data_IF_954577793330
#
_entry.id   IF_954577793330
#
_cell.length_a   1.000
_cell.length_b   1.000
_cell.length_c   1.000
_cell.angle_alpha   90.00
_cell.angle_beta   90.00
_cell.angle_gamma   90.00
#
_symmetry.space_group_name_H-M   'P 1'
#
loop_
_entity.id
_entity.type
_entity.pdbx_description
1 polymer ?
#
# COMPACT_ATOMS: atom_id res chain seq x y z
N UNK A 1 10.14 13.16 -4.30
CA UNK A 1 10.17 12.05 -5.08
C UNK A 1 8.60 11.43 -5.13
N UNK A 2 8.21 10.39 -5.99
CA UNK A 2 7.32 9.99 -6.14
C UNK A 2 7.71 8.59 -5.39
N UNK A 3 6.84 8.17 -4.46
CA UNK A 3 6.68 6.57 -4.14
C UNK A 3 5.56 6.04 -4.49
N UNK A 4 5.74 4.77 -5.38
CA UNK A 4 4.76 4.12 -5.87
C UNK A 4 4.50 2.84 -4.43
N UNK A 5 3.42 2.49 -4.09
CA UNK A 5 3.03 1.53 -3.16
C UNK A 5 3.64 0.27 -3.50
N UNK A 6 2.97 -1.24 -3.10
CA UNK A 6 4.11 -2.49 -3.52
C UNK A 6 3.02 -2.95 -4.61
N UNK A 7 3.97 -2.98 -5.31
CA UNK A 7 3.57 -3.48 -6.91
C UNK A 7 3.99 -4.87 -7.29
N UNK A 8 3.12 -5.84 -6.52
CA UNK A 8 4.17 -7.55 -6.60
C UNK A 8 2.98 -8.51 -7.46
N UNK A 9 2.43 -9.13 -7.65
CA UNK A 9 2.03 -10.59 -7.92
C UNK A 9 2.15 -10.36 -9.76
N UNK A 10 1.28 -11.17 -10.53
CA UNK A 10 1.75 -10.83 -11.86
C UNK A 10 2.66 -12.23 -11.69
N UNK A 11 3.92 -11.40 -12.82
CA UNK A 11 4.80 -11.90 -12.91
C UNK A 11 6.00 -11.99 -12.06
N UNK A 12 5.97 -11.38 -10.63
CA UNK A 12 6.85 -10.77 -9.47
C UNK A 12 6.26 -11.72 -8.39
N UNK A 13 6.61 -12.70 -8.54
CA UNK A 13 7.08 -13.50 -7.34
C UNK A 13 7.51 -12.94 -5.62
N UNK A 14 7.10 -13.54 -4.87
CA UNK A 14 8.01 -13.09 -3.08
C UNK A 14 7.69 -14.61 -2.70
N UNK A 15 8.82 -15.46 -2.56
CA UNK A 15 8.46 -16.36 -2.07
C UNK A 15 8.10 -16.48 -0.62
N UNK A 16 8.03 -15.91 0.26
CA UNK A 16 8.28 -15.44 1.46
C UNK A 16 6.25 -15.23 2.04
N UNK A 17 5.66 -14.52 0.61
CA UNK A 17 4.42 -13.96 1.08
C UNK A 17 3.55 -15.11 0.44
N UNK A 18 3.70 -16.72 0.17
CA UNK A 18 2.91 -17.97 -0.34
C UNK A 18 1.38 -17.27 -0.97
N UNK A 19 1.80 -16.66 -2.48
CA UNK A 19 0.69 -16.24 -3.30
C UNK A 19 0.32 -17.39 -3.99
N UNK A 20 -1.45 -17.59 -3.74
CA UNK A 20 -1.68 -18.79 -5.12
C UNK A 20 -1.40 -18.48 -6.13
N UNK A 21 -1.31 -19.61 -6.62
CA UNK A 21 -1.01 -20.02 -8.49
C UNK A 21 -2.14 -19.42 -8.94
N UNK A 22 -1.97 -18.50 -10.07
CA UNK A 22 -3.37 -17.50 -10.35
C UNK A 22 -3.69 -18.55 -12.15
N UNK A 23 -4.85 -18.33 -12.84
CA UNK A 23 -4.54 -18.56 -14.01
C UNK A 23 -4.03 -17.54 -14.96
N UNK A 24 -4.79 -16.73 -14.50
CA UNK A 24 -4.21 -14.93 -15.13
C UNK A 24 -3.35 -14.21 -14.30
N UNK A 25 -1.97 -14.55 -13.94
CA UNK A 25 -1.76 -13.07 -12.36
C UNK A 25 -1.49 -12.05 -13.06
N UNK A 26 -1.93 -11.63 -14.32
CA UNK A 26 -1.68 -9.88 -14.60
C UNK A 26 -3.30 -9.52 -14.43
N UNK A 27 -4.32 -10.11 -14.34
CA UNK A 27 -5.98 -9.71 -13.92
C UNK A 27 -6.06 -10.17 -12.51
N UNK A 28 -5.15 -10.68 -11.68
CA UNK A 28 -5.45 -11.42 -10.65
C UNK A 28 -4.86 -10.69 -9.48
N UNK A 29 -4.75 -11.02 -8.36
CA UNK A 29 -4.52 -10.57 -6.79
C UNK A 29 -3.09 -10.07 -7.24
N UNK A 30 -3.38 -8.96 -7.31
CA UNK A 30 -1.89 -7.82 -7.05
C UNK A 30 -1.84 -6.48 -6.46
N UNK A 31 -1.05 -6.44 -6.17
CA UNK A 31 -0.74 -5.02 -6.16
C UNK A 31 -1.51 -4.27 -4.57
N UNK A 32 -2.22 -2.97 -4.84
CA UNK A 32 -3.50 -2.50 -4.25
C UNK A 32 -4.35 -3.83 -3.91
N UNK A 33 -4.95 -4.92 -4.25
CA UNK A 33 -5.70 -5.58 -4.26
C UNK A 33 -5.02 -6.53 -3.28
N UNK A 34 -3.64 -6.77 -3.26
CA UNK A 34 -3.01 -7.49 -1.65
C UNK A 34 -2.82 -6.93 -0.41
N UNK A 35 -3.05 -5.86 -1.36
CA UNK A 35 -2.61 -4.36 0.62
C UNK A 35 -3.96 -3.64 0.77
N UNK A 36 -4.99 -3.98 0.03
CA UNK A 36 -6.53 -3.91 0.89
C UNK A 36 -6.93 -5.36 1.38
N UNK A 37 -6.57 -6.16 1.00
CA UNK A 37 -7.07 -7.71 1.68
C UNK A 37 -6.03 -7.51 2.75
N UNK A 38 -5.05 -7.46 2.17
CA UNK A 38 -3.76 -7.61 3.66
C UNK A 38 -3.53 -6.62 4.39
N UNK A 39 -4.44 -5.68 5.48
CA UNK A 39 -3.94 -4.65 5.80
C UNK A 39 -2.88 -4.10 6.36
N UNK A 40 -2.20 -5.40 7.18
CA UNK A 40 -0.98 -5.46 7.86
C UNK A 40 0.39 -4.26 7.18
N UNK A 41 0.13 -4.95 5.60
CA UNK A 41 1.07 -4.86 4.67
C UNK A 41 0.84 -3.34 4.17
N UNK A 42 -0.24 -2.88 4.01
CA UNK A 42 -0.72 -1.29 4.07
C UNK A 42 -0.52 -0.39 5.12
N UNK A 43 -0.28 -1.20 5.86
CA UNK A 43 -0.32 -0.38 7.61
C UNK A 43 1.19 -0.11 7.25
N UNK A 44 1.65 -0.57 7.38
CA UNK A 44 3.67 -0.31 7.64
C UNK A 44 4.01 0.30 5.98
N UNK A 45 3.18 -0.06 4.97
CA UNK A 45 4.26 0.58 3.93
C UNK A 45 3.74 2.19 4.03
N UNK A 46 2.49 2.45 4.54
CA UNK A 46 1.85 3.65 4.91
C UNK A 46 2.47 4.28 5.67
N UNK A 47 2.85 3.84 6.83
CA UNK A 47 3.28 4.41 7.90
C UNK A 47 4.85 4.75 8.18
N UNK A 48 5.73 3.82 6.94
CA UNK A 48 6.55 4.10 6.65
C UNK A 48 7.02 5.09 6.03
N UNK A 49 6.08 5.47 5.11
CA UNK A 49 6.22 6.20 3.81
C UNK A 49 5.49 7.99 4.33
N UNK A 50 4.70 7.66 5.72
CA UNK A 50 4.55 8.79 6.41
C UNK A 50 5.05 9.42 7.36
N UNK A 51 6.22 8.91 7.93
CA UNK A 51 7.28 9.05 8.86
C UNK A 51 8.60 9.52 8.22
N UNK A 52 9.08 9.36 7.09
CA UNK A 52 10.17 9.40 5.38
C UNK A 52 9.52 10.73 5.41
N UNK A 53 8.40 11.17 5.05
CA UNK A 53 7.94 12.64 4.77
C UNK A 53 8.11 13.56 5.68
N UNK A 54 8.59 13.56 7.23
CA UNK A 54 9.29 14.47 7.46
C UNK A 54 10.61 14.84 7.65
N UNK A 55 11.52 14.11 6.36
CA UNK A 55 12.42 14.12 5.43
C UNK A 55 12.95 14.88 4.70
N UNK A 56 11.68 15.66 4.09
CA UNK A 56 11.32 15.83 2.62
C UNK A 56 10.10 15.76 1.57
N UNK A 57 9.93 16.17 0.50
CA UNK A 57 8.73 16.66 -0.26
C UNK A 57 8.51 14.91 -0.59
N UNK A 58 7.60 13.95 0.03
CA UNK A 58 7.04 12.92 -1.09
C UNK A 58 5.68 13.37 -1.11
N UNK A 59 5.55 11.83 -1.92
CA UNK A 59 4.13 11.86 -2.48
C UNK A 59 4.43 9.84 -2.81
N UNK A 60 2.69 9.49 -2.90
CA UNK A 60 2.44 8.71 -2.43
C UNK A 60 1.80 8.16 -3.72
N UNK A 61 2.10 6.96 -4.63
CA UNK A 61 1.36 6.83 -5.88
C UNK A 61 0.84 5.08 -5.37
N UNK A 62 -0.29 4.93 -5.96
CA UNK A 62 -1.02 3.69 -5.53
C UNK A 62 -1.29 3.03 -7.29
N UNK A 63 -0.88 1.66 -7.32
CA UNK A 63 -0.62 1.04 -8.77
C UNK A 63 -2.03 0.39 -8.89
N UNK A 64 -2.29 0.19 -10.12
CA UNK A 64 -3.55 -0.78 -10.05
C UNK A 64 -5.00 -0.75 -9.60
N UNK A 65 -4.91 0.07 -9.52
CA UNK A 65 -6.48 1.54 -8.98
C UNK A 65 -7.59 1.48 -10.48
N UNK A 66 -8.57 0.38 -9.77
CA UNK A 66 -9.57 0.28 -10.59
C UNK A 66 -11.08 1.28 -10.62
N UNK A 67 -11.00 1.40 -9.15
CA UNK A 67 -12.48 2.35 -8.62
C UNK A 67 -12.24 3.76 -7.75
N UNK A 68 -13.13 4.08 -7.77
CA UNK A 68 -13.09 5.37 -6.49
C UNK A 68 -13.06 5.14 -5.26
N UNK A 69 -13.70 4.26 -5.03
CA UNK A 69 -14.06 3.79 -3.64
C UNK A 69 -13.02 2.88 -3.00
N UNK A 70 -11.76 2.14 -4.17
CA UNK A 70 -10.09 1.78 -3.52
C UNK A 70 -9.89 3.54 -3.57
N UNK A 71 -9.74 4.17 -4.19
CA UNK A 71 -9.00 5.84 -3.50
C UNK A 71 -9.43 6.10 -2.14
N UNK A 72 -10.90 6.36 -2.11
CA UNK A 72 -11.64 6.96 -0.77
C UNK A 72 -11.22 6.17 0.42
N UNK A 73 -10.85 4.64 0.04
CA UNK A 73 -10.55 3.77 1.43
C UNK A 73 -8.95 4.15 1.74
N UNK A 74 -8.36 4.22 0.51
CA UNK A 74 -6.92 4.07 1.16
C UNK A 74 -7.16 5.51 1.51
N UNK A 75 -7.13 6.49 1.33
CA UNK A 75 -7.36 8.09 1.69
C UNK A 75 -7.87 8.21 3.38
N UNK A 76 -8.65 6.96 3.46
CA UNK A 76 -9.06 7.20 4.90
C UNK A 76 -8.04 6.39 5.88
N UNK A 77 -7.59 4.75 5.09
CA UNK A 77 -6.31 4.49 5.49
C UNK A 77 -5.09 5.66 5.96
N UNK A 78 -4.95 6.66 4.93
CA UNK A 78 -3.80 7.54 5.03
C UNK A 78 -4.23 8.27 6.30
N UNK A 79 -5.26 8.83 6.64
CA UNK A 79 -5.74 9.06 8.04
C UNK A 79 -5.38 8.87 9.06
N UNK A 80 -6.40 7.79 9.06
CA UNK A 80 -6.05 7.01 10.58
C UNK A 80 -4.78 6.90 10.62
N UNK A 81 -3.53 6.77 9.61
CA UNK A 81 -2.59 6.17 10.03
C UNK A 81 -1.45 7.30 10.53
N UNK A 82 -2.07 8.36 9.83
CA UNK A 82 -1.88 9.62 10.15
C UNK A 82 -1.99 10.14 11.83
N UNK A 83 -3.40 9.94 12.38
CA UNK A 83 -3.38 10.13 13.58
C UNK A 83 -2.94 8.52 14.76
N UNK A 84 -2.53 7.58 13.84
CA UNK A 84 -2.19 6.58 15.37
C UNK A 84 -0.29 7.09 15.17
N UNK A 85 0.32 7.62 14.29
CA UNK A 85 2.00 8.35 14.36
C UNK A 85 1.58 9.58 15.31
N UNK A 86 0.66 10.39 15.21
CA UNK A 86 0.52 11.57 15.83
C UNK A 86 0.21 11.18 17.23
N UNK A 87 -0.33 9.95 18.19
CA UNK A 87 -0.53 9.44 18.99
C UNK A 87 0.61 8.65 19.56
N UNK A 88 1.52 8.25 18.77
CA UNK A 88 3.08 7.98 19.36
C UNK A 88 3.60 8.65 19.13
N UNK A 89 3.82 9.92 18.80
CA UNK A 89 4.93 11.47 18.81
C UNK A 89 5.78 10.70 17.56
N UNK A 90 5.41 10.31 16.94
CA UNK A 90 6.35 9.87 15.49
C UNK A 90 5.90 10.82 14.29
N UNK A 91 4.92 11.30 13.92
CA UNK A 91 4.71 12.40 12.95
C UNK A 91 3.72 13.45 13.48
#
# INVERSE_FOLDING_TARGET
VIIRTMDIGGDKDLPYMDLPQEMNPFLGWRAVRISLDRREILRDQLRGILRASAHGKLRIMFPMIISVEEIRELKNAIEEYKAELRAEGLA
#
